data_IF_884770511617
#
_entry.id   IF_884770511617
#
_cell.length_a   1.000
_cell.length_b   1.000
_cell.length_c   1.000
_cell.angle_alpha   90.00
_cell.angle_beta   90.00
_cell.angle_gamma   90.00
#
_symmetry.space_group_name_H-M   'P 1'
#
loop_
_entity.id
_entity.type
_entity.pdbx_description
1 polymer ?
#
# COMPACT_ATOMS: atom_id res chain seq x y z
N UNK A 1 -2.40 16.79 -25.28
CA UNK A 1 -3.57 15.80 -25.06
C UNK A 1 -2.96 14.75 -24.03
N UNK A 2 -1.68 14.27 -24.19
CA UNK A 2 -1.03 13.80 -22.99
C UNK A 2 -0.86 14.10 -21.56
N UNK A 3 -0.21 15.54 -21.96
CA UNK A 3 0.08 15.92 -20.68
C UNK A 3 -0.96 16.28 -19.51
N UNK A 4 -2.03 16.52 -20.38
CA UNK A 4 -3.42 16.91 -19.53
C UNK A 4 -3.67 15.12 -18.74
N UNK A 5 -3.49 14.31 -19.57
CA UNK A 5 -4.46 12.74 -18.82
C UNK A 5 -3.00 12.51 -17.87
N UNK A 6 -1.83 12.28 -18.09
CA UNK A 6 -0.69 12.45 -17.38
C UNK A 6 -0.75 13.26 -15.61
N UNK A 7 -1.28 14.93 -15.95
CA UNK A 7 -2.07 15.63 -14.69
C UNK A 7 -2.93 15.26 -14.26
N UNK A 8 -3.88 14.44 -14.69
CA UNK A 8 -5.45 13.74 -14.10
C UNK A 8 -4.84 12.68 -13.44
N UNK A 9 -4.18 11.94 -14.11
CA UNK A 9 -3.49 10.68 -13.53
C UNK A 9 -2.84 11.11 -11.77
N UNK A 10 -2.25 11.91 -12.32
CA UNK A 10 -1.57 12.44 -10.95
C UNK A 10 -2.10 12.68 -10.30
N UNK A 11 -3.36 13.65 -10.36
CA UNK A 11 -3.85 14.30 -9.27
C UNK A 11 -4.95 13.28 -8.63
N UNK A 12 -5.20 12.32 -9.20
CA UNK A 12 -6.19 10.86 -9.01
C UNK A 12 -5.27 10.18 -8.19
N UNK A 13 -3.65 9.93 -8.37
CA UNK A 13 -3.03 9.08 -7.51
C UNK A 13 -2.79 9.80 -5.84
N UNK A 14 -2.44 11.12 -6.37
CA UNK A 14 -2.22 12.05 -4.91
C UNK A 14 -3.68 11.74 -4.35
N UNK A 15 -4.72 11.88 -4.39
CA UNK A 15 -6.18 11.91 -4.14
C UNK A 15 -6.13 10.80 -2.84
N UNK A 16 -6.05 9.42 -4.03
CA UNK A 16 -6.51 8.31 -3.55
C UNK A 16 -5.12 7.75 -2.54
N UNK A 17 -3.98 8.08 -3.04
CA UNK A 17 -2.66 7.98 -1.96
C UNK A 17 -2.80 8.78 0.01
N UNK A 18 -3.59 9.77 -0.96
CA UNK A 18 -3.98 10.78 0.69
C UNK A 18 -5.06 10.24 1.12
N UNK A 19 -6.34 9.58 0.75
CA UNK A 19 -7.20 9.03 1.28
C UNK A 19 -6.76 7.77 2.07
N UNK A 20 -6.23 6.82 1.35
CA UNK A 20 -5.64 5.82 1.90
C UNK A 20 -5.09 6.17 3.49
N UNK A 21 -4.05 7.30 3.52
CA UNK A 21 -3.50 7.34 4.64
C UNK A 21 -3.89 8.08 5.59
N UNK A 22 -5.28 8.78 4.97
CA UNK A 22 -6.02 9.06 5.85
C UNK A 22 -6.77 8.36 6.45
N UNK A 23 -7.61 7.42 6.18
CA UNK A 23 -8.17 6.23 6.42
C UNK A 23 -7.51 5.10 7.50
N UNK A 24 -5.86 5.11 7.33
CA UNK A 24 -5.12 4.21 7.95
C UNK A 24 -4.39 5.46 9.10
N UNK A 25 -4.77 6.26 9.35
CA UNK A 25 -4.13 7.27 10.68
C UNK A 25 -3.25 7.88 10.43
N UNK A 26 -2.35 7.64 9.08
CA UNK A 26 -1.09 7.93 9.06
C UNK A 26 -0.36 6.99 9.99
N UNK A 27 -0.48 5.90 10.11
CA UNK A 27 0.25 5.17 10.69
C UNK A 27 0.38 3.76 9.96
N UNK A 28 1.23 3.00 10.33
CA UNK A 28 1.95 2.01 9.40
C UNK A 28 0.81 0.68 10.18
N UNK A 29 0.03 -0.16 9.24
CA UNK A 29 -1.13 -0.65 9.84
C UNK A 29 -0.66 -2.33 10.19
N UNK A 30 0.97 -2.32 10.10
CA UNK A 30 1.84 -3.28 10.71
C UNK A 30 2.26 -3.46 11.52
N UNK A 31 2.77 -2.11 12.16
CA UNK A 31 3.56 -2.18 13.01
C UNK A 31 3.27 -0.96 14.36
N UNK A 32 2.03 -0.06 14.13
CA UNK A 32 1.84 0.47 14.46
C UNK A 32 2.47 2.34 14.62
N UNK A 33 3.94 2.11 13.97
CA UNK A 33 4.59 3.36 13.86
C UNK A 33 4.03 4.29 13.23
N UNK A 34 4.69 5.20 13.60
CA UNK A 34 4.29 7.05 12.97
C UNK A 34 5.37 7.45 12.40
N UNK A 35 6.91 7.01 12.67
CA UNK A 35 7.84 7.50 12.22
C UNK A 35 8.53 7.34 10.84
N UNK A 36 9.08 8.32 10.50
CA UNK A 36 9.41 7.72 8.98
C UNK A 36 8.47 7.69 7.41
N UNK A 37 8.17 7.84 6.14
CA UNK A 37 7.82 8.22 5.69
C UNK A 37 6.56 6.62 5.30
N UNK A 38 5.31 7.28 5.63
CA UNK A 38 4.01 7.05 5.98
C UNK A 38 3.40 6.80 4.38
N UNK A 39 3.52 5.54 3.82
CA UNK A 39 3.19 5.55 2.15
C UNK A 39 1.94 4.23 2.20
N UNK A 40 1.03 5.05 0.70
CA UNK A 40 -0.18 3.86 0.21
C UNK A 40 0.19 2.69 -0.55
N UNK A 41 -0.09 2.16 -0.02
CA UNK A 41 0.36 0.28 -0.49
C UNK A 41 -0.81 -0.12 -1.14
N UNK A 42 -0.80 -0.79 -2.93
CA UNK A 42 -2.26 -1.35 -3.69
C UNK A 42 -1.83 -2.29 -3.00
N UNK A 43 -3.25 -2.78 -2.66
CA UNK A 43 -2.89 -4.74 -2.12
C UNK A 43 -3.59 -5.15 -3.10
N UNK A 44 -4.05 -5.00 -4.25
CA UNK A 44 -4.48 -5.05 -6.04
C UNK A 44 -3.13 -4.63 -6.92
N UNK A 45 -1.95 -4.81 -7.56
CA UNK A 45 -1.38 -4.21 -7.94
C UNK A 45 -1.90 -2.61 -8.80
N UNK A 46 -0.68 -2.06 -9.10
CA UNK A 46 -1.11 -1.20 -10.26
C UNK A 46 -1.11 -1.63 -11.67
N UNK A 47 -0.80 -2.53 -12.13
CA UNK A 47 -0.56 -3.22 -13.73
C UNK A 47 -1.71 -3.51 -14.06
N UNK A 48 -1.49 -4.73 -13.14
CA UNK A 48 -2.59 -5.75 -13.57
C UNK A 48 -4.38 -5.77 -13.10
N UNK A 49 -4.18 -4.69 -12.53
CA UNK A 49 -5.63 -4.26 -12.16
C UNK A 49 -6.06 -2.89 -12.32
N UNK A 50 -6.01 -1.92 -13.60
CA UNK A 50 -6.50 -0.51 -13.73
C UNK A 50 -7.55 -0.22 -13.23
N UNK A 51 -8.99 -0.66 -12.77
CA UNK A 51 -9.84 -0.86 -12.44
C UNK A 51 -9.85 -0.44 -10.84
N UNK A 52 -9.05 -1.21 -10.30
CA UNK A 52 -9.09 -0.88 -8.95
C UNK A 52 -7.57 0.61 -8.29
N UNK A 53 -7.11 1.09 -9.53
CA UNK A 53 -6.14 1.60 -9.20
C UNK A 53 -6.52 3.06 -7.89
N UNK A 54 -7.46 3.29 -8.10
CA UNK A 54 -7.81 4.46 -7.45
C UNK A 54 -9.21 4.05 -6.00
N UNK A 55 -9.55 3.09 -6.26
CA UNK A 55 -10.31 2.23 -4.96
C UNK A 55 -9.75 2.46 -3.62
N UNK A 56 -10.59 3.02 -2.52
CA UNK A 56 -9.87 3.43 -1.18
C UNK A 56 -9.32 1.90 -1.15
N UNK A 57 -10.26 0.83 -0.92
CA UNK A 57 -10.52 -0.41 -0.61
C UNK A 57 -9.20 -1.16 -0.53
N UNK A 58 -8.83 -0.94 -1.98
CA UNK A 58 -7.22 -1.65 -2.55
C UNK A 58 -6.17 -0.50 -1.71
N UNK A 59 -6.25 -0.04 -1.08
CA UNK A 59 -5.10 0.48 -0.14
C UNK A 59 -5.02 0.44 1.11
N UNK A 60 -3.85 -0.01 1.26
CA UNK A 60 -3.63 -0.05 3.07
C UNK A 60 -1.84 0.92 3.16
N UNK A 61 -2.07 1.29 4.83
CA UNK A 61 -0.84 2.27 5.38
C UNK A 61 -0.06 1.60 5.51
N UNK A 62 1.36 1.63 5.06
CA UNK A 62 2.40 1.04 5.26
C UNK A 62 3.35 2.08 5.94
N UNK A 63 4.37 1.81 6.90
CA UNK A 63 5.84 2.56 6.75
C UNK A 63 7.00 1.82 5.59
N UNK A 64 8.42 2.51 5.43
CA UNK A 64 8.95 2.52 4.60
C UNK A 64 9.79 1.13 4.35
N UNK A 65 9.68 0.70 5.77
CA UNK A 65 10.45 -0.74 6.07
C UNK A 65 9.49 -1.85 5.10
N UNK A 66 8.39 -1.97 6.05
CA UNK A 66 7.50 -3.13 5.54
C UNK A 66 7.11 -2.91 4.17
N UNK A 67 6.95 -1.93 3.83
CA UNK A 67 6.33 -1.71 2.80
C UNK A 67 7.49 -2.40 1.54
N UNK A 68 9.02 -1.91 1.74
CA UNK A 68 9.92 -2.24 0.95
C UNK A 68 10.02 -3.56 1.10
N UNK A 69 9.86 -4.70 2.19
CA UNK A 69 10.12 -5.59 2.67
C UNK A 69 9.04 -6.56 1.92
N UNK A 70 8.29 -5.80 2.25
CA UNK A 70 6.89 -6.53 1.24
C UNK A 70 7.24 -6.61 -0.22
N UNK A 71 7.14 -5.94 -0.94
CA UNK A 71 8.00 -5.89 -2.40
C UNK A 71 9.21 -6.91 -2.98
N UNK A 72 10.00 -6.77 -1.31
CA UNK A 72 11.18 -7.81 -1.29
C UNK A 72 11.00 -9.25 -1.61
N UNK A 73 9.75 -9.96 -0.88
CA UNK A 73 9.03 -11.15 -1.12
C UNK A 73 8.09 -11.38 -1.96
N UNK A 74 7.30 -10.60 -2.27
CA UNK A 74 6.27 -10.60 -3.48
C UNK A 74 6.51 -9.90 -5.01
N UNK A 75 7.45 -9.02 -4.97
CA UNK A 75 7.88 -8.63 -5.65
C UNK A 75 6.72 -7.28 -6.33
N UNK A 76 6.82 -6.55 -6.95
CA UNK A 76 5.99 -5.28 -7.73
C UNK A 76 4.76 -6.12 -8.54
N UNK A 77 4.68 -7.20 -8.98
CA UNK A 77 3.47 -7.96 -10.26
C UNK A 77 3.04 -9.03 -9.28
N UNK A 78 1.75 -9.62 -9.87
CA UNK A 78 0.75 -9.64 -9.72
C UNK A 78 0.35 -9.41 -8.02
N UNK A 79 0.61 -8.27 -7.49
CA UNK A 79 0.13 -8.66 -6.29
C UNK A 79 -1.53 -8.73 -6.32
N UNK A 80 -1.79 -9.51 -5.05
CA UNK A 80 -2.80 -9.74 -4.44
C UNK A 80 -3.61 -9.27 -2.68
N UNK A 81 -4.32 -9.07 -2.05
CA UNK A 81 -4.64 -9.07 -0.78
C UNK A 81 -4.06 -10.26 0.07
N UNK A 82 -3.93 -11.40 -0.73
CA UNK A 82 -3.87 -12.29 -0.30
C UNK A 82 -2.04 -12.31 0.28
N UNK A 83 -1.14 -11.91 -0.38
CA UNK A 83 -0.09 -11.62 -0.11
C UNK A 83 0.35 -10.75 0.94
N UNK A 84 -0.42 -9.52 1.24
CA UNK A 84 -0.15 -8.92 2.30
C UNK A 84 -0.56 -9.70 3.70
N UNK A 85 -2.01 -10.47 3.21
CA UNK A 85 -2.61 -11.37 4.42
C UNK A 85 -1.32 -12.24 5.34
N UNK A 86 -0.78 -12.52 4.24
CA UNK A 86 0.36 -13.99 4.20
C UNK A 86 1.58 -13.00 5.38
N UNK A 87 1.88 -12.41 4.85
CA UNK A 87 2.96 -10.93 5.69
C UNK A 87 2.46 -10.95 6.68
N UNK A 88 1.09 -10.21 6.75
CA UNK A 88 0.76 -9.48 7.84
C UNK A 88 0.97 -10.98 9.01
N UNK A 89 0.47 -11.75 8.88
CA UNK A 89 0.59 -12.73 9.94
C UNK A 89 1.78 -13.38 10.29
N UNK A 90 3.34 -13.46 9.24
CA UNK A 90 4.51 -13.51 9.61
C UNK A 90 4.75 -12.68 10.60
N UNK A 91 4.50 -11.58 10.31
CA UNK A 91 4.86 -10.38 11.63
C UNK A 91 4.50 -10.74 12.79
N UNK A 92 3.09 -11.08 12.51
CA UNK A 92 2.30 -11.00 13.71
C UNK A 92 2.67 -11.86 14.73
N UNK A 93 3.33 -13.40 14.11
CA UNK A 93 3.59 -14.32 14.65
C UNK A 93 4.77 -14.48 15.43
N UNK A 94 6.05 -13.14 14.96
CA UNK A 94 6.83 -12.84 15.20
C UNK A 94 6.89 -12.06 17.04
N UNK A 95 6.02 -11.23 16.59
CA UNK A 95 5.57 -10.46 17.65
C UNK A 95 4.88 -10.82 19.21
N UNK A 96 4.52 -12.29 18.56
CA UNK A 96 3.76 -13.08 19.47
C UNK A 96 4.67 -14.20 20.38
N UNK A 97 5.62 -14.61 19.65
CA UNK A 97 7.06 -14.97 20.02
C UNK A 97 7.96 -14.62 21.01
N UNK A 98 8.11 -13.25 21.54
CA UNK A 98 8.87 -12.71 21.68
C UNK A 98 8.70 -11.85 23.11
#
# INVERSE_FOLDING_TARGET
>A
MEDDRNRVRGGLYFRWSREVRRRGGYICQLCGRIEGKIIAHHLYNWADYPDKRFDEDNGITLCDSHHTELHSIYGNKNNTPEQFHEFKDSIQIELNVA
#
